data_IF_430348716860
#
_entry.id   IF_430348716860
#
_cell.length_a   1.000
_cell.length_b   1.000
_cell.length_c   1.000
_cell.angle_alpha   90.00
_cell.angle_beta   90.00
_cell.angle_gamma   90.00
#
_symmetry.space_group_name_H-M   'P 1'
#
loop_
_entity.id
_entity.type
_entity.pdbx_description
1 polymer ?
#
# COMPACT_ATOMS: atom_id res chain seq x y z
N UNK A 1 77.18 46.81 -8.96
CA UNK A 1 76.08 46.12 -9.83
C UNK A 1 75.48 44.76 -8.99
N UNK A 2 74.44 44.77 -8.28
CA UNK A 2 73.82 43.66 -7.65
C UNK A 2 72.77 43.26 -8.18
N UNK A 3 73.01 42.31 -8.56
CA UNK A 3 71.49 41.25 -9.11
C UNK A 3 71.07 40.90 -7.94
N UNK A 4 69.64 41.27 -7.91
CA UNK A 4 68.59 40.73 -7.05
C UNK A 4 67.78 39.78 -8.41
N UNK A 5 67.66 38.62 -7.28
CA UNK A 5 67.06 37.13 -7.35
C UNK A 5 65.54 37.16 -7.14
N UNK A 6 64.58 37.31 -7.72
CA UNK A 6 63.33 37.31 -7.80
C UNK A 6 62.74 35.84 -7.48
N UNK A 7 62.68 34.91 -6.45
CA UNK A 7 62.41 33.46 -6.27
C UNK A 7 60.51 33.60 -6.19
N UNK A 8 59.97 33.04 -7.81
CA UNK A 8 58.78 33.06 -7.61
C UNK A 8 58.08 32.15 -6.80
N UNK A 9 57.39 31.99 -5.55
CA UNK A 9 56.52 30.84 -5.33
C UNK A 9 55.27 30.27 -5.78
N UNK A 10 55.06 28.92 -6.43
CA UNK A 10 54.07 28.68 -6.94
C UNK A 10 53.30 27.57 -5.61
N UNK A 11 52.45 28.70 -5.07
CA UNK A 11 50.97 28.01 -4.48
C UNK A 11 50.22 27.07 -5.33
N UNK A 12 50.77 25.70 -5.02
CA UNK A 12 49.86 24.94 -5.64
C UNK A 12 48.73 24.51 -4.91
N UNK A 13 47.27 25.36 -5.33
CA UNK A 13 45.85 25.02 -4.58
C UNK A 13 45.92 23.65 -5.23
N UNK A 14 45.43 22.63 -3.82
CA UNK A 14 45.10 21.15 -4.01
C UNK A 14 43.77 21.61 -3.61
N UNK A 15 42.51 21.36 -4.57
CA UNK A 15 41.16 21.21 -4.40
C UNK A 15 40.90 19.97 -4.74
N UNK A 16 40.07 19.21 -2.93
CA UNK A 16 39.74 18.23 -2.99
C UNK A 16 38.35 17.67 -3.93
N UNK A 17 38.45 16.69 -4.60
CA UNK A 17 37.47 15.92 -5.50
C UNK A 17 36.55 15.42 -4.63
N UNK A 18 35.42 16.11 -4.04
CA UNK A 18 35.08 15.43 -3.92
C UNK A 18 34.32 14.12 -4.68
N UNK A 19 34.54 13.25 -4.48
CA UNK A 19 33.81 11.40 -5.10
C UNK A 19 32.38 11.42 -4.61
N UNK A 20 31.48 11.99 -5.51
CA UNK A 20 30.18 12.13 -4.95
C UNK A 20 30.39 10.05 -4.97
N UNK A 21 30.16 9.36 -4.06
CA UNK A 21 29.93 8.01 -3.98
C UNK A 21 27.92 8.14 -4.71
N UNK A 22 27.70 7.41 -5.65
CA UNK A 22 26.77 7.25 -6.26
C UNK A 22 25.97 5.93 -5.23
N UNK A 23 25.16 6.30 -5.01
CA UNK A 23 24.03 5.25 -4.11
C UNK A 23 24.27 4.32 -5.28
N UNK A 24 24.37 2.92 -4.98
CA UNK A 24 23.73 1.98 -6.08
C UNK A 24 22.69 1.45 -6.37
N UNK A 25 21.83 2.74 -7.26
CA UNK A 25 20.69 2.30 -7.96
C UNK A 25 20.31 0.70 -7.76
N UNK A 26 19.04 0.91 -6.96
CA UNK A 26 18.11 -0.58 -6.84
C UNK A 26 18.32 -1.06 -8.44
N UNK A 27 18.69 -2.46 -9.14
CA UNK A 27 18.47 -2.88 -10.41
C UNK A 27 17.32 -2.96 -10.71
N UNK A 28 16.57 -1.64 -11.82
CA UNK A 28 15.33 -2.04 -12.10
C UNK A 28 14.99 -3.26 -12.56
N UNK A 29 14.04 -3.65 -11.83
CA UNK A 29 13.08 -4.83 -12.71
C UNK A 29 12.75 -4.35 -14.09
N UNK A 30 13.10 -4.97 -14.78
CA UNK A 30 12.93 -4.62 -16.60
C UNK A 30 11.99 -5.70 -16.89
N UNK A 31 10.59 -5.18 -16.53
CA UNK A 31 9.65 -6.10 -17.31
C UNK A 31 9.27 -6.10 -18.67
N UNK A 32 9.57 -7.61 -18.83
CA UNK A 32 9.44 -8.07 -20.45
C UNK A 32 8.70 -7.59 -21.92
N UNK A 33 7.26 -6.29 -21.63
CA UNK A 33 6.85 -6.21 -21.95
C UNK A 33 6.44 -4.79 -22.38
N UNK A 34 6.58 -3.81 -21.46
CA UNK A 34 6.36 -3.08 -21.37
C UNK A 34 4.97 -2.63 -20.99
N UNK A 35 4.24 -3.38 -20.21
CA UNK A 35 2.69 -3.56 -19.88
C UNK A 35 2.80 -2.94 -18.60
N UNK A 36 1.69 -2.06 -18.07
CA UNK A 36 1.08 -1.20 -17.31
C UNK A 36 1.11 -2.22 -16.46
N UNK A 37 1.69 -1.85 -15.34
CA UNK A 37 1.44 -2.79 -13.83
C UNK A 37 0.49 -1.49 -13.48
N UNK A 38 -0.82 -2.30 -13.16
CA UNK A 38 -1.67 -1.42 -12.45
C UNK A 38 -1.12 -1.78 -11.42
N UNK A 39 -0.82 -0.48 -9.84
CA UNK A 39 -1.27 -0.61 -8.70
C UNK A 39 -2.12 -1.49 -7.95
N UNK A 40 -2.47 -2.01 -7.20
CA UNK A 40 -3.46 -2.60 -6.46
C UNK A 40 -3.56 -1.46 -5.21
N UNK A 41 -3.97 -0.86 -4.69
CA UNK A 41 -4.28 -0.24 -3.40
C UNK A 41 -4.99 -1.28 -2.62
N UNK A 42 -4.47 -2.25 -1.63
CA UNK A 42 -5.55 -2.38 -0.66
C UNK A 42 -5.79 -1.59 0.74
N UNK A 43 -6.72 -2.02 1.49
CA UNK A 43 -6.66 -1.34 2.53
C UNK A 43 -5.58 -1.28 3.55
N UNK A 44 -5.25 -0.01 4.42
CA UNK A 44 -4.09 0.34 5.61
C UNK A 44 -4.71 -0.71 6.79
N UNK A 45 -4.16 -1.16 7.53
CA UNK A 45 -4.28 -1.50 8.95
C UNK A 45 -3.05 -0.98 9.95
N UNK A 46 -4.11 -0.19 10.53
CA UNK A 46 -2.83 1.01 11.88
C UNK A 46 -3.09 -0.17 12.80
N UNK A 47 -1.72 -0.10 13.64
CA UNK A 47 -1.80 -0.89 15.41
C UNK A 47 -2.36 0.11 15.94
N UNK A 48 -3.73 -0.25 15.72
CA UNK A 48 -4.34 0.79 17.04
C UNK A 48 -4.87 -0.59 18.16
N UNK A 49 -3.92 0.01 19.33
CA UNK A 49 -4.38 -0.78 20.56
C UNK A 49 -5.69 -0.61 20.91
N UNK A 50 -6.46 -1.73 22.02
CA UNK A 50 -7.58 -1.59 22.48
C UNK A 50 -8.63 -2.00 21.38
N UNK A 51 -8.21 -1.83 19.78
CA UNK A 51 -9.48 -2.09 18.95
C UNK A 51 -8.84 -3.66 17.98
N UNK A 52 -9.10 -4.77 18.99
CA UNK A 52 -9.18 -6.05 18.50
C UNK A 52 -10.05 -6.23 17.28
N UNK A 53 -10.04 -7.19 16.34
CA UNK A 53 -10.70 -7.36 15.17
C UNK A 53 -9.82 -8.73 14.60
N UNK A 54 -11.17 -9.63 14.23
CA UNK A 54 -10.53 -10.76 12.96
C UNK A 54 -11.55 -10.34 11.53
N UNK A 55 -11.35 -10.58 10.46
CA UNK A 55 -11.72 -10.08 9.42
C UNK A 55 -11.39 -10.84 7.98
N UNK A 56 -11.93 -11.95 7.12
CA UNK A 56 -11.65 -11.75 5.84
C UNK A 56 -12.02 -10.70 4.76
N UNK A 57 -10.77 -10.43 4.30
CA UNK A 57 -10.94 -9.26 3.10
C UNK A 57 -11.22 -10.04 1.69
N UNK A 58 -12.43 -9.55 1.31
CA UNK A 58 -12.92 -9.77 -0.12
C UNK A 58 -11.92 -8.57 -1.39
N UNK A 59 -11.24 -8.97 -2.46
CA UNK A 59 -10.82 -8.33 -3.53
C UNK A 59 -11.14 -8.91 -4.70
N UNK A 60 -12.15 -7.73 -5.17
CA UNK A 60 -12.37 -8.27 -6.36
C UNK A 60 -11.82 -7.24 -7.92
N UNK A 61 -10.79 -7.49 -8.87
CA UNK A 61 -10.18 -6.44 -9.95
C UNK A 61 -11.02 -6.68 -11.07
N UNK A 62 -11.71 -6.18 -11.32
CA UNK A 62 -12.10 -5.98 -13.10
C UNK A 62 -11.92 -5.08 -14.10
N UNK A 63 -11.40 -5.29 -14.70
CA UNK A 63 -11.09 -5.03 -16.13
C UNK A 63 -12.16 -4.78 -17.28
N UNK A 64 -12.30 -3.92 -17.94
CA UNK A 64 -12.41 -4.10 -19.50
C UNK A 64 -12.09 -4.31 -20.73
N UNK A 65 -12.36 -5.03 -21.56
CA UNK A 65 -11.42 -5.77 -22.50
C UNK A 65 -11.90 -5.07 -24.31
N UNK A 66 -11.06 -5.01 -24.99
CA UNK A 66 -11.43 -4.24 -25.29
C UNK A 66 -12.73 -5.05 -26.50
N UNK A 67 -13.19 -5.95 -26.61
CA UNK A 67 -14.38 -6.28 -27.36
C UNK A 67 -15.43 -5.90 -26.37
N UNK A 68 -15.72 -5.44 -24.80
CA UNK A 68 -16.35 -5.06 -24.78
C UNK A 68 -16.75 -6.18 -23.39
N UNK A 69 -16.52 -6.90 -23.22
CA UNK A 69 -16.13 -7.74 -22.32
C UNK A 69 -15.79 -7.44 -20.86
N UNK A 70 -15.05 -8.12 -19.91
CA UNK A 70 -14.93 -7.71 -18.50
C UNK A 70 -13.93 -9.07 -18.22
N UNK A 71 -12.89 -8.73 -17.56
CA UNK A 71 -11.92 -9.85 -17.13
C UNK A 71 -11.88 -9.43 -15.05
N UNK A 72 -12.46 -10.52 -14.83
CA UNK A 72 -12.32 -10.39 -12.86
C UNK A 72 -11.42 -11.20 -12.29
N UNK A 73 -10.07 -10.49 -11.88
CA UNK A 73 -9.80 -11.19 -10.52
C UNK A 73 -10.00 -11.07 -9.45
N UNK A 74 -10.14 -12.09 -8.73
CA UNK A 74 -10.35 -12.24 -6.94
C UNK A 74 -9.55 -12.95 -6.34
N UNK A 75 -9.74 -12.55 -4.75
CA UNK A 75 -8.57 -13.55 -3.80
C UNK A 75 -9.69 -13.38 -2.72
N UNK A 76 -9.39 -13.86 -1.66
CA UNK A 76 -9.76 -13.72 -0.30
C UNK A 76 -8.39 -13.69 0.74
N UNK A 77 -8.83 -12.69 1.51
CA UNK A 77 -7.05 -13.15 2.78
C UNK A 77 -7.83 -12.73 4.01
N UNK A 78 -7.52 -12.89 4.98
CA UNK A 78 -7.34 -13.24 6.63
C UNK A 78 -6.43 -11.99 7.28
N UNK A 79 -7.21 -10.93 7.96
CA UNK A 79 -6.61 -9.99 8.65
C UNK A 79 -7.22 -9.78 9.88
N UNK A 80 -5.94 -9.88 10.89
CA UNK A 80 -6.01 -9.84 12.26
C UNK A 80 -5.56 -8.96 12.90
N UNK A 81 -6.23 -8.38 14.10
CA UNK A 81 -5.05 -7.82 15.18
C UNK A 81 -5.91 -7.47 16.34
N UNK A 82 -4.65 -7.84 17.25
CA UNK A 82 -5.39 -8.17 18.31
C UNK A 82 -5.49 -6.40 19.54
N UNK A 83 -6.12 -6.85 20.59
CA UNK A 83 -5.31 -5.88 21.83
C UNK A 83 -4.49 -4.83 22.08
N UNK A 84 -3.73 -5.55 21.62
CA UNK A 84 -1.67 -4.98 21.90
C UNK A 84 -1.43 -4.30 20.44
N UNK A 85 -2.34 -3.97 19.38
CA UNK A 85 -2.28 -3.46 18.41
C UNK A 85 -1.38 -4.49 17.32
N UNK A 86 -0.95 -5.97 17.93
CA UNK A 86 -0.22 -6.72 16.80
C UNK A 86 -1.00 -6.91 15.87
N UNK A 87 -0.32 -7.18 14.35
CA UNK A 87 -1.27 -7.35 13.25
C UNK A 87 -0.70 -8.83 12.64
N UNK A 88 -2.07 -9.68 12.45
CA UNK A 88 -1.56 -10.77 11.33
C UNK A 88 -2.18 -10.56 9.86
N UNK A 89 -1.44 -10.71 8.80
CA UNK A 89 -2.63 -10.42 7.75
C UNK A 89 -1.65 -11.44 6.52
N UNK A 90 -2.80 -12.05 5.74
CA UNK A 90 -2.55 -12.95 4.89
C UNK A 90 -2.14 -12.15 3.47
N UNK A 91 -1.09 -12.50 2.40
CA UNK A 91 -1.71 -12.47 1.29
C UNK A 91 -1.57 -13.78 0.23
N UNK A 92 -2.67 -13.64 -0.47
CA UNK A 92 -3.00 -14.47 -1.72
C UNK A 92 -3.24 -14.22 -3.20
N UNK A 93 -2.51 -14.99 -4.25
CA UNK A 93 -2.27 -14.83 -5.26
C UNK A 93 -3.81 -14.45 -5.85
N UNK A 94 -4.04 -13.52 -6.64
CA UNK A 94 -5.10 -13.36 -7.28
C UNK A 94 -5.90 -14.11 -8.94
N UNK A 95 -6.99 -14.60 -9.04
CA UNK A 95 -7.10 -15.25 -9.55
C UNK A 95 -8.61 -15.08 -10.25
N UNK A 96 -8.42 -15.97 -11.64
CA UNK A 96 -9.35 -15.30 -12.38
C UNK A 96 -10.88 -16.00 -11.76
N UNK A 97 -11.92 -15.18 -11.52
CA UNK A 97 -12.62 -15.24 -10.76
C UNK A 97 -14.23 -16.30 -12.08
N UNK A 98 -14.57 -17.08 -11.14
CA UNK A 98 -14.62 -18.79 -11.96
C UNK A 98 -14.10 -19.60 -12.48
N UNK A 99 -12.75 -19.09 -13.21
CA UNK A 99 -11.98 -20.02 -13.17
C UNK A 99 -11.64 -21.60 -12.65
N UNK A 100 -10.66 -22.28 -13.26
CA UNK A 100 -10.54 -23.48 -12.38
C UNK A 100 -8.85 -23.34 -11.46
N UNK A 101 -8.64 -22.31 -12.14
CA UNK A 101 -7.21 -22.18 -10.76
C UNK A 101 -7.47 -21.36 -9.36
N UNK A 102 -7.09 -22.13 -8.36
CA UNK A 102 -7.37 -21.93 -6.84
C UNK A 102 -6.48 -20.95 -6.42
N UNK A 103 -6.78 -20.15 -5.85
CA UNK A 103 -5.92 -18.99 -4.93
C UNK A 103 -5.53 -19.59 -4.05
N UNK A 104 -4.12 -19.50 -3.67
CA UNK A 104 -2.89 -19.98 -2.87
C UNK A 104 -2.08 -19.00 -1.80
N UNK A 105 -2.22 -19.31 -0.54
CA UNK A 105 -1.23 -18.27 0.18
C UNK A 105 0.35 -17.96 -0.15
N UNK A 106 0.55 -16.71 -0.64
CA UNK A 106 2.04 -16.49 -0.98
C UNK A 106 2.99 -15.91 0.40
N UNK A 107 2.38 -15.28 0.99
CA UNK A 107 3.01 -14.44 1.85
C UNK A 107 2.34 -14.25 3.21
N UNK A 108 2.37 -14.32 4.44
CA UNK A 108 1.71 -13.97 5.61
C UNK A 108 2.70 -12.72 6.30
N UNK A 109 2.40 -12.49 6.76
CA UNK A 109 3.03 -10.70 7.86
C UNK A 109 2.40 -10.64 9.11
N UNK A 110 3.54 -10.66 9.84
CA UNK A 110 2.99 -10.48 11.80
C UNK A 110 3.95 -9.35 12.05
N UNK A 111 3.08 -7.97 12.72
CA UNK A 111 3.65 -6.88 12.83
C UNK A 111 3.30 -7.01 14.32
N UNK A 112 4.60 -6.24 15.08
CA UNK A 112 4.41 -6.08 16.47
C UNK A 112 4.70 -5.30 16.73
N UNK A 113 4.17 -3.50 17.00
CA UNK A 113 4.00 -2.49 17.11
C UNK A 113 5.03 -1.98 18.53
N UNK A 114 4.75 -2.74 19.71
CA UNK A 114 5.78 -2.67 21.05
C UNK A 114 6.90 -3.52 20.45
N UNK A 115 7.16 -4.41 19.79
CA UNK A 115 8.89 -4.62 19.61
C UNK A 115 9.51 -4.22 18.68
N UNK A 116 8.48 -3.57 17.91
CA UNK A 116 8.81 -2.63 16.25
C UNK A 116 9.75 -3.98 15.57
N UNK A 117 8.73 -4.99 15.58
CA UNK A 117 9.67 -6.18 14.63
C UNK A 117 7.99 -6.09 13.66
N UNK A 118 8.42 -6.45 12.12
CA UNK A 118 7.74 -7.05 10.86
C UNK A 118 8.63 -8.31 10.61
N UNK A 119 7.73 -9.49 10.69
CA UNK A 119 7.79 -10.66 9.99
C UNK A 119 7.10 -10.59 8.40
N UNK A 120 7.58 -10.79 7.63
CA UNK A 120 7.28 -11.52 6.22
C UNK A 120 7.95 -12.33 5.74
N UNK A 121 6.82 -13.56 5.85
CA UNK A 121 6.88 -15.23 5.99
C UNK A 121 6.52 -15.66 4.61
N UNK A 122 7.66 -15.97 3.70
CA UNK A 122 6.95 -16.79 2.22
C UNK A 122 6.45 -18.33 2.54
N UNK A 123 5.14 -18.47 1.81
CA UNK A 123 4.73 -19.33 2.26
C UNK A 123 5.44 -20.81 1.25
N UNK A 124 6.09 -20.75 0.52
CA UNK A 124 6.72 -21.18 -0.48
C UNK A 124 8.30 -22.02 -0.58
N UNK A 125 9.00 -20.80 0.68
CA UNK A 125 10.37 -21.21 0.90
C UNK A 125 10.23 -21.44 2.79
N UNK A 126 8.78 -21.62 3.13
CA UNK A 126 9.32 -21.42 4.28
C UNK A 126 10.15 -20.84 5.15
N UNK A 127 10.49 -19.68 4.83
CA UNK A 127 11.70 -18.44 5.62
C UNK A 127 10.80 -17.34 5.54
N UNK A 128 10.97 -16.71 6.90
CA UNK A 128 10.63 -15.52 7.30
C UNK A 128 11.71 -14.48 7.19
N UNK A 129 11.71 -12.96 7.02
CA UNK A 129 12.22 -12.04 6.90
C UNK A 129 11.74 -11.23 8.20
N UNK A 130 13.05 -11.31 8.83
CA UNK A 130 12.60 -10.34 10.48
C UNK A 130 12.78 -8.98 10.23
N UNK A 131 12.31 -7.88 10.07
CA UNK A 131 12.10 -6.46 9.66
C UNK A 131 12.08 -5.64 10.70
N UNK A 132 12.88 -4.20 10.41
CA UNK A 132 12.05 -3.21 11.85
C UNK A 132 10.98 -2.43 11.35
N UNK A 133 10.08 -2.90 12.02
CA UNK A 133 8.60 -1.86 11.83
C UNK A 133 9.24 -0.14 12.32
N UNK A 134 8.59 0.26 11.84
CA UNK A 134 8.69 1.64 11.49
C UNK A 134 7.51 2.21 12.01
N UNK A 135 6.78 2.95 13.22
CA UNK A 135 5.43 3.72 13.30
C UNK A 135 5.61 4.93 12.01
N UNK A 136 4.74 5.25 10.91
CA UNK A 136 4.48 6.39 10.24
C UNK A 136 3.79 7.49 10.76
N UNK A 137 3.83 8.66 10.32
CA UNK A 137 2.68 9.39 10.47
C UNK A 137 1.34 9.25 9.64
N UNK A 138 1.48 8.25 8.56
CA UNK A 138 0.48 7.33 8.06
C UNK A 138 -0.20 6.27 8.95
N UNK A 139 0.56 5.75 9.93
CA UNK A 139 -0.43 4.78 10.67
C UNK A 139 -1.26 5.57 11.99
N UNK A 140 -1.69 6.64 11.30
CA UNK A 140 -2.76 7.57 12.14
C UNK A 140 -3.70 8.02 10.81
N UNK A 141 -3.81 7.20 10.16
CA UNK A 141 -4.10 8.12 8.61
C UNK A 141 -6.15 7.85 8.85
N UNK A 142 -6.78 8.79 9.42
CA UNK A 142 -7.65 9.47 9.43
C UNK A 142 -8.33 9.59 7.37
N UNK A 143 -9.42 8.95 7.33
CA UNK A 143 -9.63 9.53 5.99
C UNK A 143 -10.00 10.96 5.66
N UNK A 144 -9.09 11.90 5.55
CA UNK A 144 -9.49 13.17 5.34
C UNK A 144 -9.96 13.55 4.22
N UNK A 145 -11.21 14.21 4.48
CA UNK A 145 -12.76 14.43 3.57
C UNK A 145 -11.68 15.57 3.16
N UNK A 146 -11.71 15.97 1.81
CA UNK A 146 -10.61 17.02 1.25
C UNK A 146 -11.48 17.52 0.80
N UNK A 147 -11.07 18.98 -0.12
CA UNK A 147 -12.05 20.22 -0.35
C UNK A 147 -12.08 19.50 -1.60
N UNK A 148 -13.70 20.37 -1.84
CA UNK A 148 -13.68 20.14 -3.51
C UNK A 148 -13.47 21.56 -4.38
N UNK A 149 -13.24 21.18 -5.59
CA UNK A 149 -12.75 22.44 -6.18
C UNK A 149 -11.32 22.25 -7.38
N UNK A 150 -11.23 23.05 -7.80
CA UNK A 150 -10.35 23.30 -9.20
C UNK A 150 -8.92 22.29 -8.66
N UNK A 151 -8.67 21.63 -9.70
CA UNK A 151 -7.15 20.80 -9.55
C UNK A 151 -6.04 22.44 -9.97
N UNK A 152 -4.96 22.35 -9.13
CA UNK A 152 -3.70 23.48 -9.57
C UNK A 152 -3.66 23.38 -11.16
N UNK A 153 -3.76 24.68 -11.70
CA UNK A 153 -3.42 24.70 -13.11
C UNK A 153 -4.25 24.54 -13.87
N UNK A 154 -5.93 24.65 -13.42
CA UNK A 154 -6.80 23.99 -14.43
C UNK A 154 -6.55 22.84 -14.99
N UNK A 155 -5.64 21.76 -14.36
CA UNK A 155 -5.54 20.52 -15.14
C UNK A 155 -6.99 19.63 -14.40
N UNK A 156 -7.74 19.68 -14.40
CA UNK A 156 -8.81 18.71 -13.85
C UNK A 156 -10.07 19.98 -12.58
N UNK A 157 -10.52 18.97 -12.03
CA UNK A 157 -11.57 19.06 -10.65
C UNK A 157 -10.99 18.34 -9.59
N UNK A 158 -11.42 18.55 -8.72
CA UNK A 158 -11.71 17.40 -7.57
C UNK A 158 -13.04 17.68 -6.77
N UNK A 159 -13.78 16.76 -6.42
CA UNK A 159 -15.39 16.77 -5.88
C UNK A 159 -15.15 15.56 -4.87
N UNK A 160 -15.37 16.26 -3.42
CA UNK A 160 -15.73 15.19 -2.16
C UNK A 160 -17.24 15.02 -2.01
N UNK A 161 -17.60 13.74 -1.58
CA UNK A 161 -19.13 13.61 -1.43
C UNK A 161 -19.21 12.93 0.14
N UNK A 162 -19.82 13.23 0.84
CA UNK A 162 -20.40 12.56 2.04
C UNK A 162 -21.64 11.63 1.67
N UNK A 163 -21.20 10.83 1.63
CA UNK A 163 -21.97 9.42 1.84
C UNK A 163 -23.15 9.01 3.29
N UNK A 164 -22.75 9.52 4.37
CA UNK A 164 -23.22 9.54 5.64
C UNK A 164 -22.78 8.17 5.86
N UNK A 165 -23.90 7.59 7.45
CA UNK A 165 -23.72 6.62 8.13
C UNK A 165 -24.26 5.40 7.58
N UNK A 166 -23.48 3.88 7.77
CA UNK A 166 -23.90 2.60 7.38
C UNK A 166 -23.33 1.59 8.17
N UNK A 167 -23.39 0.48 8.26
CA UNK A 167 -22.95 -0.44 9.26
C UNK A 167 -22.91 -1.75 8.15
N UNK A 168 -21.01 -2.37 8.68
CA UNK A 168 -20.77 -3.74 8.16
C UNK A 168 -20.26 -4.71 9.19
N UNK A 169 -21.58 -5.91 9.28
CA UNK A 169 -21.60 -6.91 10.10
C UNK A 169 -21.55 -6.22 11.89
N UNK A 170 -22.19 -5.27 11.98
CA UNK A 170 -22.78 -4.46 12.90
C UNK A 170 -21.28 -3.53 13.45
N UNK A 171 -20.76 -2.93 13.29
CA UNK A 171 -19.39 -2.23 13.03
C UNK A 171 -20.38 -0.54 12.75
N UNK A 172 -20.07 0.48 12.73
CA UNK A 172 -20.72 1.69 12.54
C UNK A 172 -19.54 2.09 11.40
N UNK A 173 -20.15 2.40 10.34
CA UNK A 173 -19.18 3.05 9.23
C UNK A 173 -19.36 4.59 8.34
N UNK A 174 -18.55 5.34 8.17
CA UNK A 174 -19.14 6.59 7.54
C UNK A 174 -18.16 6.44 5.80
N UNK A 175 -19.35 6.85 5.24
CA UNK A 175 -18.72 6.58 3.67
C UNK A 175 -18.42 7.81 3.31
N UNK A 176 -17.26 7.85 2.30
CA UNK A 176 -16.85 8.73 1.54
C UNK A 176 -16.78 9.18 0.06
N UNK A 177 -16.60 9.71 -0.59
CA UNK A 177 -16.35 9.63 -2.13
C UNK A 177 -15.51 11.05 -2.63
N UNK A 178 -14.65 10.56 -3.22
CA UNK A 178 -13.90 11.65 -3.78
C UNK A 178 -13.90 10.94 -5.60
N UNK A 179 -14.14 11.92 -6.00
CA UNK A 179 -14.01 12.01 -7.53
C UNK A 179 -12.94 13.13 -8.33
N UNK A 180 -11.77 12.40 -9.11
CA UNK A 180 -11.39 13.50 -9.72
C UNK A 180 -11.23 13.35 -11.26
N UNK A 181 -11.39 14.46 -12.31
CA UNK A 181 -11.49 14.66 -12.89
C UNK A 181 -10.37 15.18 -13.63
N UNK A 182 -9.45 14.29 -14.56
CA UNK A 182 -8.11 15.44 -15.25
C UNK A 182 -8.65 15.59 -16.42
N UNK A 183 -8.51 17.29 -16.99
CA UNK A 183 -8.92 17.44 -18.48
C UNK A 183 -8.07 16.99 -19.64
N UNK A 184 -8.62 16.73 -20.79
CA UNK A 184 -8.06 16.49 -21.77
C UNK A 184 -6.82 16.95 -22.09
N UNK A 185 -5.76 16.57 -22.47
CA UNK A 185 -4.31 17.03 -22.81
C UNK A 185 -3.37 16.44 -21.71
N UNK A 186 -4.15 16.81 -20.66
CA UNK A 186 -3.16 16.73 -19.27
C UNK A 186 -2.70 15.68 -18.90
N UNK A 187 -2.55 14.61 -19.14
CA UNK A 187 -1.50 13.46 -19.13
C UNK A 187 -1.62 12.63 -20.35
N UNK A 188 -1.58 13.35 -21.72
CA UNK A 188 -1.82 12.69 -23.10
C UNK A 188 -3.19 11.76 -23.23
N UNK A 189 -4.02 11.88 -22.54
CA UNK A 189 -5.83 11.40 -23.24
C UNK A 189 -6.25 12.17 -23.65
N UNK A 190 -7.11 12.41 -24.88
CA UNK A 190 -8.08 12.86 -25.59
C UNK A 190 -9.65 12.94 -24.95
N UNK A 191 -9.70 12.51 -24.07
CA UNK A 191 -11.35 12.67 -22.96
C UNK A 191 -10.67 12.82 -21.95
N UNK A 192 -11.57 13.46 -20.98
CA UNK A 192 -11.55 13.23 -20.00
C UNK A 192 -11.72 12.11 -18.48
N UNK A 193 -10.45 11.58 -18.10
CA UNK A 193 -9.86 10.92 -17.14
C UNK A 193 -10.58 11.17 -15.87
N UNK A 194 -11.56 10.41 -15.09
CA UNK A 194 -12.38 10.08 -13.96
C UNK A 194 -11.82 9.06 -13.16
N UNK A 195 -11.09 9.68 -12.15
CA UNK A 195 -10.87 8.16 -10.82
C UNK A 195 -11.66 9.05 -10.16
N UNK A 196 -12.55 7.65 -8.93
CA UNK A 196 -13.12 7.56 -8.10
C UNK A 196 -12.65 6.54 -7.06
N UNK A 197 -13.26 7.05 -5.79
CA UNK A 197 -12.49 6.74 -4.79
C UNK A 197 -13.33 6.67 -3.80
N UNK A 198 -14.08 5.38 -3.37
CA UNK A 198 -15.29 4.99 -1.97
C UNK A 198 -14.58 4.58 -1.12
N UNK A 199 -14.65 5.18 0.09
CA UNK A 199 -14.39 4.45 1.35
C UNK A 199 -15.43 4.60 2.90
N UNK A 200 -15.58 3.28 3.00
CA UNK A 200 -16.54 3.48 4.47
C UNK A 200 -15.38 3.06 5.64
N UNK A 201 -15.33 3.44 6.34
CA UNK A 201 -14.19 4.15 7.54
C UNK A 201 -15.28 3.53 8.76
N UNK A 202 -14.26 3.02 9.23
CA UNK A 202 -14.98 2.56 10.99
C UNK A 202 -13.80 3.15 11.31
N UNK A 203 -14.73 4.43 12.60
CA UNK A 203 -13.64 4.95 13.52
C UNK A 203 -13.47 3.97 14.77
N UNK A 204 -14.13 2.82 14.93
CA UNK A 204 -13.73 2.36 16.44
C UNK A 204 -12.79 1.33 15.87
N UNK A 205 -12.87 0.62 14.77
CA UNK A 205 -11.88 0.11 14.41
C UNK A 205 -10.35 0.57 13.53
N UNK A 206 -10.62 2.06 13.55
CA UNK A 206 -9.32 2.91 12.48
C UNK A 206 -8.90 2.34 11.33
N UNK A 207 -10.35 1.58 10.58
CA UNK A 207 -9.74 1.21 9.37
C UNK A 207 -10.80 1.25 8.20
N UNK A 208 -10.86 0.88 6.88
CA UNK A 208 -12.05 1.45 6.32
C UNK A 208 -12.37 -0.45 5.52
N UNK A 209 -13.49 -0.28 5.59
CA UNK A 209 -14.41 -1.86 5.91
C UNK A 209 -14.65 -2.17 4.21
N UNK A 210 -15.15 -1.03 3.52
CA UNK A 210 -15.21 -1.00 2.37
C UNK A 210 -14.12 -0.34 1.18
N UNK A 211 -13.17 -0.51 0.49
CA UNK A 211 -12.61 0.48 -0.58
C UNK A 211 -12.74 0.31 -1.83
N UNK A 212 -13.29 1.04 -2.78
CA UNK A 212 -13.80 1.01 -3.99
C UNK A 212 -12.90 1.90 -4.87
N UNK A 213 -11.82 1.88 -5.53
CA UNK A 213 -11.50 2.21 -6.85
C UNK A 213 -11.96 2.53 -8.08
N UNK A 214 -12.22 2.54 -8.96
CA UNK A 214 -12.34 3.03 -9.94
C UNK A 214 -11.83 4.18 -11.14
N UNK A 215 -10.67 3.80 -11.83
CA UNK A 215 -9.92 4.43 -12.81
C UNK A 215 -9.63 3.59 -13.82
N UNK A 216 -9.86 4.60 -14.95
CA UNK A 216 -9.63 4.52 -16.40
C UNK A 216 -8.58 3.55 -17.02
N UNK A 217 -7.07 4.15 -16.13
CA UNK A 217 -6.21 2.58 -16.53
C UNK A 217 -5.99 1.71 -16.02
N UNK A 218 -6.03 1.33 -14.15
CA UNK A 218 -6.26 -0.01 -13.34
C UNK A 218 -7.50 -0.49 -13.62
N UNK A 219 -8.87 -0.21 -14.33
CA UNK A 219 -10.19 -0.77 -13.94
C UNK A 219 -10.79 -0.91 -12.86
N UNK A 220 -11.53 -1.31 -12.10
CA UNK A 220 -12.20 -1.32 -10.76
C UNK A 220 -11.66 -2.04 -9.59
N UNK A 221 -11.16 -1.44 -8.85
CA UNK A 221 -10.71 -2.63 -7.60
C UNK A 221 -12.06 -2.45 -6.45
N UNK A 222 -12.43 -3.32 -5.95
CA UNK A 222 -13.87 -3.48 -4.65
C UNK A 222 -12.43 -4.37 -3.87
N UNK A 223 -12.42 -3.83 -2.15
CA UNK A 223 -12.08 -4.69 -0.67
C UNK A 223 -13.15 -4.37 -0.23
N UNK A 224 -14.04 -5.57 0.27
CA UNK A 224 -15.24 -5.63 1.37
C UNK A 224 -14.30 -6.70 2.31
N UNK A 225 -14.65 -5.51 3.65
CA UNK A 225 -14.43 -6.99 4.83
C UNK A 225 -15.65 -7.69 4.77
N UNK A 226 -15.65 -8.93 5.09
CA UNK A 226 -16.81 -10.05 5.44
C UNK A 226 -16.03 -10.79 6.67
N UNK A 227 -17.31 -11.35 7.45
CA UNK A 227 -16.63 -12.24 8.79
C UNK A 227 -15.96 -11.47 9.22
N UNK A 228 -16.59 -9.92 10.05
CA UNK A 228 -16.00 -9.06 10.82
C UNK A 228 -16.18 -9.27 12.31
N UNK A 229 -15.34 -9.94 13.12
CA UNK A 229 -15.13 -10.01 14.57
C UNK A 229 -14.70 -9.44 15.67
N UNK A 230 -15.52 -8.59 16.34
CA UNK A 230 -14.70 -7.49 17.22
C UNK A 230 -13.79 -8.33 18.54
N UNK A 231 -13.70 -9.73 18.67
CA UNK A 231 -13.28 -10.27 19.93
C UNK A 231 -11.85 -10.32 19.83
N UNK A 232 -11.19 -10.50 20.98
CA UNK A 232 -9.79 -10.89 20.99
C UNK A 232 -9.27 -12.27 20.14
N UNK A 233 -8.69 -12.04 19.21
CA UNK A 233 -8.28 -13.35 18.39
C UNK A 233 -6.46 -14.65 18.73
N UNK A 234 -6.83 -15.17 18.62
CA UNK A 234 -5.88 -15.92 19.09
C UNK A 234 -4.37 -16.00 19.01
N UNK A 235 -3.80 -15.73 20.13
CA UNK A 235 -2.57 -15.26 20.38
C UNK A 235 -1.37 -15.97 19.53
N UNK A 236 -1.78 -17.44 19.41
CA UNK A 236 -0.27 -18.25 18.60
C UNK A 236 -0.80 -17.47 16.55
N UNK A 237 -1.84 -16.84 16.47
CA UNK A 237 -1.50 -16.12 14.95
C UNK A 237 -0.56 -15.00 15.06
N UNK A 238 0.40 -14.54 16.38
CA UNK A 238 1.17 -13.65 16.33
C UNK A 238 2.69 -13.87 16.50
N UNK A 239 2.72 -15.11 16.42
CA UNK A 239 3.91 -16.22 16.65
C UNK A 239 4.31 -16.94 15.00
N UNK A 240 5.47 -16.68 15.01
CA UNK A 240 6.28 -17.31 13.69
C UNK A 240 6.05 -18.90 13.65
N UNK A 241 5.67 -19.71 13.25
CA UNK A 241 5.37 -21.12 13.18
C UNK A 241 6.68 -22.22 13.15
N UNK A 242 7.07 -22.57 13.82
CA UNK A 242 8.22 -23.40 14.50
C UNK A 242 9.13 -24.09 12.78
N UNK A 243 8.11 -23.91 11.95
CA UNK A 243 8.81 -25.00 10.29
C UNK A 243 9.32 -23.55 9.78
N UNK A 244 9.11 -22.20 10.15
CA UNK A 244 9.76 -21.24 9.08
C UNK A 244 11.05 -21.11 10.23
N UNK A 245 12.01 -20.79 9.07
CA UNK A 245 13.56 -20.34 9.52
C UNK A 245 13.58 -18.73 9.45
N UNK A 246 13.62 -17.90 10.51
CA UNK A 246 14.13 -16.29 10.66
C UNK A 246 15.06 -15.92 9.84
N UNK A 247 15.10 -14.92 9.12
CA UNK A 247 16.48 -14.78 8.43
C UNK A 247 16.46 -12.97 9.12
N UNK A 248 17.47 -12.30 10.14
CA UNK A 248 17.46 -11.89 10.58
C UNK A 248 17.64 -10.63 9.80
N UNK A 249 16.84 -9.12 9.22
CA UNK A 249 17.34 -8.28 7.90
C UNK A 249 17.18 -6.98 9.15
N UNK A 250 17.22 -6.56 10.43
CA UNK A 250 17.24 -5.55 10.98
C UNK A 250 18.04 -4.47 11.08
N UNK A 251 19.12 -5.03 10.50
CA UNK A 251 20.59 -3.71 10.55
C UNK A 251 21.07 -3.67 9.06
N UNK A 252 20.38 -4.96 7.93
CA UNK A 252 20.18 -3.97 6.44
C UNK A 252 19.65 -2.75 6.17
#
# INVERSE_FOLDING_TARGET
>A
MRVRRFLFIISILFFPLATNAQTPSQPAVVRPDGGTSGRMESIFIPPNAGAPFSLTLVTEWSRPLGNGGTFILTNQRRIVRDSRGRIYQERWILVPKGGDIKSRMDVFQITDPEQHTWYNCETATKVCQLLKYHLTTEDNFQPAIGTSGPLANGKGSRQHEDLGVSSTDGVDTHGYRETVTINPGVMGNDKPMVTTREFWYSPELAINLISIVDAPQSGKQVFTAKDLATLEPEPNLFVVPDEYKIVDKRDE
#
